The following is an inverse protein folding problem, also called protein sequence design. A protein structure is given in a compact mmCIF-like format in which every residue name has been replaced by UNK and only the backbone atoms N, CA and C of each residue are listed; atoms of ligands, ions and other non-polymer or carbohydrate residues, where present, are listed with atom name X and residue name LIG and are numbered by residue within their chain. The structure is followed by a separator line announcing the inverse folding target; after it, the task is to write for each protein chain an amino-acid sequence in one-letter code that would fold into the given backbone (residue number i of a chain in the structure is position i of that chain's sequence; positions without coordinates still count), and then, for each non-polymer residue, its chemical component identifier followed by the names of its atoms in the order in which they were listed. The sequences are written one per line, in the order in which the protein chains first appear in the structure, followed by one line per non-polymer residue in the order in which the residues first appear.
data_IF_485971428377
#
_entry.id   IF_485971428377
#
_cell.length_a   1.000
_cell.length_b   1.000
_cell.length_c   1.000
_cell.angle_alpha   90.00
_cell.angle_beta   90.00
_cell.angle_gamma   90.00
#
_symmetry.space_group_name_H-M   'P 1'
#
loop_
_entity.id
_entity.type
_entity.pdbx_description
1 polymer ?
#
# COMPACT_ATOMS: atom_id res chain seq x y z
N UNK A 1 -19.50 -35.11 8.22
CA UNK A 1 -18.88 -36.10 6.37
C UNK A 1 -17.90 -35.47 5.98
N UNK A 2 -17.03 -36.05 5.37
CA UNK A 2 -15.97 -35.81 4.65
C UNK A 2 -15.98 -34.72 3.32
N UNK A 3 -17.46 -35.18 2.67
CA UNK A 3 -17.82 -34.68 1.52
C UNK A 3 -18.45 -33.33 1.86
N UNK A 4 -19.04 -32.47 2.95
CA UNK A 4 -19.27 -31.21 3.13
C UNK A 4 -17.76 -30.61 3.75
N UNK A 5 -17.12 -31.17 4.29
CA UNK A 5 -15.87 -30.63 4.73
C UNK A 5 -14.99 -30.17 2.98
N UNK A 6 -15.03 -31.38 2.27
CA UNK A 6 -13.96 -31.13 0.94
C UNK A 6 -14.74 -30.21 -0.17
N UNK A 7 -16.56 -29.81 -0.04
CA UNK A 7 -17.42 -29.03 -1.00
C UNK A 7 -16.96 -27.19 -0.14
N UNK A 8 -16.63 -27.39 0.96
CA UNK A 8 -16.76 -26.21 2.02
C UNK A 8 -15.01 -25.49 1.79
N UNK A 9 -14.31 -26.18 2.03
CA UNK A 9 -12.74 -26.33 1.28
C UNK A 9 -12.62 -25.50 -0.01
N UNK A 10 -13.42 -26.15 -1.03
CA UNK A 10 -13.36 -25.44 -2.43
C UNK A 10 -14.10 -24.31 -2.46
N UNK A 11 -15.15 -24.45 -1.70
CA UNK A 11 -15.63 -22.99 -1.60
C UNK A 11 -14.64 -22.01 -1.34
N UNK A 12 -14.27 -22.19 -0.14
CA UNK A 12 -12.80 -20.96 0.20
C UNK A 12 -12.04 -20.95 -0.37
N UNK A 13 -11.08 -21.89 -0.99
CA UNK A 13 -10.64 -21.88 -2.37
C UNK A 13 -11.06 -20.83 -3.71
N UNK A 14 -12.23 -21.12 -3.85
CA UNK A 14 -13.13 -20.03 -4.99
C UNK A 14 -12.56 -18.60 -4.55
N UNK A 15 -13.75 -18.52 -3.19
CA UNK A 15 -13.79 -17.27 -2.53
C UNK A 15 -12.23 -16.37 -2.69
N UNK A 16 -11.43 -17.56 -2.56
CA UNK A 16 -9.77 -16.47 -2.19
C UNK A 16 -9.60 -16.44 -3.68
N UNK A 17 -9.68 -17.48 -4.90
CA UNK A 17 -8.86 -17.48 -5.58
C UNK A 17 -9.86 -16.17 -6.77
N UNK A 18 -11.05 -15.70 -6.39
CA UNK A 18 -11.70 -14.38 -6.83
C UNK A 18 -11.29 -13.41 -6.12
N UNK A 19 -10.95 -13.17 -5.32
CA UNK A 19 -10.56 -12.27 -4.50
C UNK A 19 -8.84 -11.64 -5.73
N UNK A 20 -8.10 -12.93 -5.36
CA UNK A 20 -6.84 -12.93 -5.51
C UNK A 20 -6.65 -12.82 -6.81
N UNK A 21 -7.64 -13.06 -7.96
CA UNK A 21 -7.36 -12.64 -9.32
C UNK A 21 -7.51 -11.39 -9.55
N UNK A 22 -8.45 -10.47 -8.83
CA UNK A 22 -9.11 -8.80 -9.16
C UNK A 22 -7.34 -8.12 -8.42
N UNK A 23 -7.20 -9.08 -7.57
CA UNK A 23 -5.77 -8.27 -6.81
C UNK A 23 -4.78 -8.69 -7.70
N UNK A 24 -4.16 -9.63 -8.68
CA UNK A 24 -3.15 -9.98 -9.38
C UNK A 24 -3.43 -8.85 -10.52
N UNK A 25 -4.87 -8.74 -11.02
CA UNK A 25 -5.15 -8.08 -12.17
C UNK A 25 -4.33 -6.58 -12.34
N UNK A 26 -4.79 -5.73 -11.12
CA UNK A 26 -3.92 -4.87 -10.64
C UNK A 26 -2.86 -5.01 -9.98
N UNK A 27 -1.47 -5.17 -10.84
CA UNK A 27 -0.47 -5.59 -10.69
C UNK A 27 0.12 -5.98 -9.06
N UNK A 28 -0.69 -6.48 -8.25
CA UNK A 28 -0.04 -7.00 -7.06
C UNK A 28 0.28 -8.45 -6.65
N UNK A 29 1.90 -8.40 -7.20
CA UNK A 29 2.41 -10.01 -7.20
C UNK A 29 1.98 -10.59 -5.71
N UNK A 30 1.80 -11.98 -6.46
CA UNK A 30 1.60 -13.01 -5.79
C UNK A 30 0.24 -13.19 -4.80
N UNK A 31 -0.42 -11.83 -5.06
CA UNK A 31 -1.73 -11.84 -4.37
C UNK A 31 -3.09 -12.83 -4.41
N UNK A 32 -3.16 -14.01 -5.55
CA UNK A 32 -3.84 -15.33 -5.75
C UNK A 32 -3.27 -16.16 -4.74
N UNK A 33 -2.44 -16.06 -4.33
CA UNK A 33 -1.69 -17.13 -3.61
C UNK A 33 -2.02 -16.86 -2.21
N UNK A 34 -1.75 -15.85 -2.03
CA UNK A 34 -2.00 -15.31 -0.36
C UNK A 34 -2.98 -15.31 0.25
N UNK A 35 -4.05 -14.62 -1.17
CA UNK A 35 -5.93 -14.52 -0.36
C UNK A 35 -6.13 -15.97 -1.11
N UNK A 36 -5.81 -17.19 -1.12
CA UNK A 36 -6.58 -18.68 -1.29
C UNK A 36 -5.48 -18.61 -0.26
N UNK A 37 -4.60 -18.92 0.02
CA UNK A 37 -4.04 -19.77 1.50
C UNK A 37 -4.54 -19.21 2.57
N UNK A 38 -5.05 -17.73 3.22
CA UNK A 38 -5.08 -17.31 4.08
C UNK A 38 -6.81 -17.33 4.36
N UNK A 39 -7.75 -17.86 3.08
CA UNK A 39 -9.14 -18.06 3.00
C UNK A 39 -8.86 -19.43 3.59
N UNK A 40 -8.61 -19.96 2.79
CA UNK A 40 -8.42 -21.94 3.04
C UNK A 40 -7.33 -21.91 4.59
N UNK A 41 -6.79 -21.33 4.95
CA UNK A 41 -6.10 -21.76 6.82
C UNK A 41 -7.31 -20.87 7.45
N UNK A 42 -7.62 -20.27 7.41
CA UNK A 42 -8.91 -19.52 8.26
C UNK A 42 -10.21 -20.82 8.63
N UNK A 43 -10.60 -21.21 7.43
CA UNK A 43 -11.44 -22.26 7.43
C UNK A 43 -10.89 -23.14 8.13
N UNK A 44 -9.56 -23.92 7.76
CA UNK A 44 -9.11 -24.91 8.51
C UNK A 44 -8.82 -25.02 9.54
N UNK A 45 -8.40 -23.62 10.33
CA UNK A 45 -8.52 -23.44 11.90
C UNK A 45 -9.63 -23.51 12.41
N UNK A 46 -10.74 -22.49 12.05
CA UNK A 46 -12.17 -22.74 12.42
C UNK A 46 -12.68 -24.09 12.57
N UNK A 47 -12.57 -25.24 11.21
CA UNK A 47 -12.83 -26.67 11.14
C UNK A 47 -12.21 -27.39 11.80
N UNK A 48 -10.80 -27.15 12.77
CA UNK A 48 -10.66 -28.22 13.78
C UNK A 48 -11.56 -28.12 15.24
N UNK A 49 -12.24 -27.11 15.26
CA UNK A 49 -12.89 -27.05 16.24
C UNK A 49 -14.55 -27.13 16.12
N UNK A 50 -14.86 -27.66 14.51
CA UNK A 50 -16.07 -28.14 14.20
C UNK A 50 -17.32 -28.80 15.46
N UNK A 51 -16.60 -29.78 16.30
CA UNK A 51 -17.16 -29.91 17.46
C UNK A 51 -17.48 -29.61 18.26
N UNK A 52 -16.74 -28.82 18.72
CA UNK A 52 -16.57 -27.99 19.95
C UNK A 52 -17.73 -27.22 20.51
N UNK A 53 -17.55 -26.31 21.58
CA UNK A 53 -18.50 -25.53 22.26
C UNK A 53 -18.56 -24.34 21.46
N UNK A 54 -19.77 -23.78 21.65
CA UNK A 54 -19.77 -21.93 20.89
C UNK A 54 -18.80 -21.01 21.50
N UNK A 55 -18.55 -21.34 22.67
CA UNK A 55 -17.39 -20.74 23.17
C UNK A 55 -16.18 -20.71 22.69
N UNK A 56 -15.52 -21.90 22.92
CA UNK A 56 -14.52 -22.46 22.13
C UNK A 56 -14.50 -22.01 20.80
N UNK A 57 -15.23 -22.30 19.62
CA UNK A 57 -15.48 -21.65 18.61
C UNK A 57 -14.87 -20.31 18.42
N UNK A 58 -15.93 -19.74 19.09
CA UNK A 58 -15.44 -18.34 19.22
C UNK A 58 -13.70 -17.81 19.76
N UNK A 59 -13.70 -18.62 20.55
CA UNK A 59 -12.17 -18.29 20.95
C UNK A 59 -11.51 -18.41 19.75
N UNK A 60 -11.23 -19.40 19.42
CA UNK A 60 -10.46 -19.91 17.92
C UNK A 60 -10.69 -18.79 17.02
N UNK A 61 -12.29 -18.53 16.76
CA UNK A 61 -12.14 -17.42 15.45
C UNK A 61 -11.45 -16.40 15.93
N UNK A 62 -11.29 -15.63 17.15
CA UNK A 62 -10.82 -14.42 17.82
C UNK A 62 -8.82 -14.84 17.34
N UNK A 63 -8.54 -16.06 17.94
CA UNK A 63 -7.46 -16.32 17.72
C UNK A 63 -6.67 -16.36 16.48
N UNK A 64 -7.38 -16.29 15.27
CA UNK A 64 -7.42 -16.34 13.40
C UNK A 64 -7.06 -14.88 12.90
N UNK A 65 -8.51 -14.58 13.77
CA UNK A 65 -8.75 -12.51 13.75
C UNK A 65 -7.23 -11.92 14.07
N UNK A 66 -6.83 -11.98 15.29
CA UNK A 66 -5.77 -11.53 15.89
C UNK A 66 -4.33 -12.39 15.12
N UNK A 67 -4.46 -13.30 14.37
CA UNK A 67 -3.27 -13.79 13.79
C UNK A 67 -3.43 -13.33 12.60
N UNK A 68 -4.09 -13.17 11.80
CA UNK A 68 -4.17 -12.33 10.38
C UNK A 68 -3.68 -10.80 10.70
N UNK A 69 -3.89 -10.12 12.01
CA UNK A 69 -2.97 -9.06 12.06
C UNK A 69 -1.39 -8.52 11.98
N UNK A 70 -1.08 -9.68 12.46
CA UNK A 70 0.62 -9.98 12.72
C UNK A 70 0.49 -10.16 10.92
N UNK A 71 0.22 -10.74 9.94
CA UNK A 71 0.31 -10.80 8.84
C UNK A 71 0.07 -9.79 8.14
N UNK A 72 -0.93 -9.09 8.22
CA UNK A 72 -1.46 -7.71 7.80
C UNK A 72 -0.54 -6.91 7.97
N UNK A 73 -0.13 -6.71 9.47
CA UNK A 73 1.07 -5.39 9.65
C UNK A 73 2.94 -5.50 8.63
N UNK A 74 3.03 -7.54 8.52
CA UNK A 74 3.79 -7.67 7.88
C UNK A 74 3.70 -7.05 6.16
N UNK A 75 3.07 -7.05 5.94
CA UNK A 75 2.81 -6.71 4.31
C UNK A 75 2.81 -5.23 4.31
N UNK A 76 2.64 -4.13 5.40
CA UNK A 76 2.41 -2.90 5.65
C UNK A 76 4.10 -2.28 5.42
N UNK A 77 4.21 -2.05 4.42
CA UNK A 77 5.84 -1.19 4.39
C UNK A 77 5.69 0.54 4.05
N UNK A 78 6.59 1.01 4.78
CA UNK A 78 6.67 2.85 5.20
C UNK A 78 8.18 2.66 4.28
N UNK A 79 7.74 3.66 3.07
CA UNK A 79 9.49 3.96 2.43
C UNK A 79 9.31 5.20 2.31
N UNK A 80 9.59 5.95 3.52
CA UNK A 80 9.87 7.17 3.59
C UNK A 80 8.53 8.04 3.98
N UNK A 81 7.76 8.73 3.45
CA UNK A 81 6.90 9.24 4.29
C UNK A 81 5.36 8.46 3.54
N UNK A 82 5.51 7.61 2.47
CA UNK A 82 4.64 6.80 1.82
C UNK A 82 4.51 5.69 2.94
N UNK A 83 2.85 5.20 2.65
CA UNK A 83 2.82 4.02 3.44
C UNK A 83 2.01 2.97 2.57
N UNK A 84 2.58 2.09 2.33
CA UNK A 84 1.60 0.86 1.13
C UNK A 84 1.60 -0.27 1.81
N UNK A 85 0.62 -0.89 1.06
CA UNK A 85 0.03 -2.35 1.84
C UNK A 85 -0.74 -2.18 1.94
N UNK A 86 -1.71 -1.20 2.68
CA UNK A 86 -2.46 -1.07 3.48
C UNK A 86 -3.78 -1.64 3.33
N UNK A 87 -4.58 -1.59 1.68
CA UNK A 87 -5.28 -2.09 1.21
C UNK A 87 -4.89 -3.98 0.67
N UNK A 88 -3.90 -4.07 0.43
CA UNK A 88 -3.31 -5.52 0.87
C UNK A 88 -3.91 -5.90 1.97
N UNK A 89 -3.14 -5.57 3.20
CA UNK A 89 -3.67 -5.71 4.43
C UNK A 89 -5.22 -6.45 4.55
N UNK A 90 -5.53 -5.01 4.46
CA UNK A 90 -7.39 -5.31 4.57
C UNK A 90 -7.65 -5.89 3.94
N UNK A 91 -7.41 -6.68 2.24
CA UNK A 91 -8.05 -7.44 1.40
C UNK A 91 -7.82 -9.19 2.20
N UNK A 92 -6.47 -8.74 2.91
CA UNK A 92 -6.31 -10.06 3.14
C UNK A 92 -6.98 -10.69 5.08
N UNK A 93 -7.22 -9.42 5.21
CA UNK A 93 -8.06 -9.86 6.62
C UNK A 93 -9.66 -10.16 6.00
N UNK A 94 -10.08 -9.54 4.98
CA UNK A 94 -11.42 -9.81 4.60
C UNK A 94 -11.52 -11.30 4.01
N UNK A 95 -10.10 -11.54 3.54
CA UNK A 95 -9.88 -13.17 3.00
C UNK A 95 -10.35 -13.91 4.26
N UNK A 96 -9.34 -13.78 5.19
CA UNK A 96 -9.62 -14.73 6.58
C UNK A 96 -11.18 -14.73 7.15
N UNK A 97 -11.74 -13.44 7.13
CA UNK A 97 -13.36 -13.70 7.63
C UNK A 97 -14.13 -14.82 6.56
N UNK A 98 -14.19 -14.76 4.94
CA UNK A 98 -14.80 -15.65 4.74
C UNK A 98 -14.39 -16.98 4.80
N UNK A 99 -13.48 -17.11 5.24
CA UNK A 99 -13.37 -18.95 5.60
C UNK A 99 -13.74 -18.87 6.80
N UNK A 100 -13.77 -18.12 7.92
CA UNK A 100 -14.22 -18.46 9.04
C UNK A 100 -16.36 -18.31 8.47
N UNK A 101 -16.58 -17.83 7.74
CA UNK A 101 -18.14 -17.64 7.70
C UNK A 101 -18.01 -19.40 6.88
N UNK A 102 -17.34 -19.40 6.11
CA UNK A 102 -17.40 -20.99 5.02
C UNK A 102 -17.86 -21.83 6.18
N UNK A 103 -16.15 -22.33 7.08
CA UNK A 103 -16.26 -23.33 7.85
C UNK A 103 -17.56 -23.24 9.15
N UNK A 104 -17.98 -22.70 8.93
CA UNK A 104 -19.40 -22.52 10.07
C UNK A 104 -20.64 -23.20 8.98
N UNK A 105 -20.47 -23.16 7.68
CA UNK A 105 -21.79 -23.19 7.20
C UNK A 105 -22.20 -21.68 6.58
N UNK A 106 -22.15 -20.90 6.69
CA UNK A 106 -22.34 -19.35 6.50
C UNK A 106 -22.13 -19.14 4.82
N UNK A 107 -22.15 -20.07 3.71
CA UNK A 107 -21.85 -20.15 2.50
C UNK A 107 -22.43 -19.07 1.37
N UNK A 108 -23.82 -18.87 2.17
CA UNK A 108 -24.24 -17.69 1.32
C UNK A 108 -24.04 -16.19 1.55
N UNK A 109 -23.53 -16.33 3.17
CA UNK A 109 -23.29 -14.82 3.46
C UNK A 109 -21.80 -15.15 3.06
N UNK A 110 -20.93 -15.75 2.86
CA UNK A 110 -19.80 -15.72 2.20
C UNK A 110 -19.63 -15.20 0.68
N UNK A 111 -20.28 -15.38 -0.31
CA UNK A 111 -20.73 -14.95 -1.33
C UNK A 111 -21.11 -13.43 -1.37
N UNK A 112 -21.93 -13.14 -0.42
CA UNK A 112 -22.49 -11.94 -0.59
C UNK A 112 -21.17 -10.99 0.21
N UNK A 113 -20.04 -11.58 0.95
CA UNK A 113 -19.24 -10.85 0.95
C UNK A 113 -17.98 -10.55 -0.06
N UNK A 114 -17.82 -11.93 -0.49
CA UNK A 114 -17.00 -11.42 -1.25
C UNK A 114 -17.46 -10.72 -2.77
N UNK A 115 -19.01 -10.85 -2.92
CA UNK A 115 -19.21 -9.71 -4.15
C UNK A 115 -18.99 -8.50 -3.61
N UNK A 116 -18.99 -8.44 -2.32
CA UNK A 116 -19.07 -6.52 -1.97
C UNK A 116 -17.51 -6.36 -1.56
N UNK A 117 -16.75 -7.20 -1.42
CA UNK A 117 -15.26 -7.09 -1.23
C UNK A 117 -14.80 -6.74 -2.61
N UNK A 118 -14.83 -7.11 -3.50
CA UNK A 118 -14.96 -6.91 -4.62
C UNK A 118 -15.20 -5.33 -5.65
N UNK A 119 -16.11 -5.43 -5.27
CA UNK A 119 -17.12 -4.49 -5.38
C UNK A 119 -16.86 -3.40 -4.98
N UNK A 120 -16.16 -3.15 -3.70
CA UNK A 120 -15.44 -2.15 -2.59
C UNK A 120 -13.81 -1.94 -3.97
N UNK A 121 -13.33 -3.07 -4.18
CA UNK A 121 -11.96 -3.07 -4.72
C UNK A 121 -12.16 -2.07 -5.90
N UNK A 122 -13.28 -3.05 -6.76
CA UNK A 122 -13.34 -2.18 -8.44
C UNK A 122 -13.63 -0.57 -8.13
N UNK A 123 -14.61 -0.42 -7.43
CA UNK A 123 -15.68 0.75 -7.65
C UNK A 123 -15.07 2.04 -6.47
N UNK A 124 -15.02 1.61 -5.36
CA UNK A 124 -14.26 2.90 -4.68
C UNK A 124 -13.01 3.32 -5.09
N UNK A 125 -12.12 2.27 -5.56
CA UNK A 125 -10.54 2.82 -5.97
C UNK A 125 -10.71 4.06 -6.89
N UNK A 126 -11.35 4.14 -8.28
CA UNK A 126 -11.56 4.92 -9.06
C UNK A 126 -12.36 6.20 -8.53
N UNK A 127 -13.48 6.07 -7.27
CA UNK A 127 -13.91 6.74 -6.64
C UNK A 127 -13.26 7.51 -5.95
N UNK A 128 -12.23 7.07 -5.06
CA UNK A 128 -11.42 7.87 -3.92
C UNK A 128 -10.34 8.71 -5.10
N UNK A 129 -9.71 8.39 -6.44
CA UNK A 129 -8.94 8.92 -7.35
C UNK A 129 -9.77 10.26 -7.51
N UNK A 130 -10.91 9.94 -8.00
CA UNK A 130 -11.60 10.64 -8.19
C UNK A 130 -12.16 12.36 -7.77
N UNK A 131 -12.15 12.02 -6.39
CA UNK A 131 -12.60 12.87 -5.34
C UNK A 131 -11.25 13.64 -4.90
N UNK A 132 -10.11 12.78 -4.79
CA UNK A 132 -8.62 13.33 -4.79
C UNK A 132 -8.27 14.39 -5.35
N UNK A 133 -8.78 13.98 -6.83
CA UNK A 133 -8.32 15.05 -8.30
C UNK A 133 -9.19 16.36 -8.31
N UNK A 134 -10.40 16.32 -7.55
CA UNK A 134 -11.48 17.08 -7.62
C UNK A 134 -11.18 18.52 -6.89
N UNK A 135 -11.80 19.34 -7.75
CA UNK A 135 -11.57 20.93 -7.15
C UNK A 135 -11.50 21.15 -5.86
N UNK A 136 -12.61 20.08 -4.70
CA UNK A 136 -12.20 19.59 -3.19
C UNK A 136 -11.48 19.67 -2.34
N UNK A 137 -10.90 18.46 -3.30
CA UNK A 137 -9.28 17.93 -2.89
C UNK A 137 -8.48 18.85 -3.12
N UNK A 138 -8.46 19.24 -4.33
CA UNK A 138 -6.86 20.38 -4.47
C UNK A 138 -6.46 21.17 -3.88
N UNK A 139 -7.16 22.17 -3.08
CA UNK A 139 -6.83 22.91 -1.91
C UNK A 139 -6.25 22.56 -0.55
N UNK A 140 -6.60 21.12 -0.04
CA UNK A 140 -5.72 20.70 1.19
C UNK A 140 -5.11 19.52 0.88
N UNK A 141 -5.11 18.72 -0.49
CA UNK A 141 -4.72 17.37 -0.51
C UNK A 141 -2.97 17.37 -0.25
N UNK A 142 -2.49 16.93 0.69
CA UNK A 142 -0.52 16.61 0.40
C UNK A 142 -0.62 16.26 -0.69
N UNK A 143 0.31 16.80 -0.90
CA UNK A 143 1.16 15.52 -1.96
C UNK A 143 2.52 15.54 -2.10
N UNK A 144 3.30 14.33 -1.73
CA UNK A 144 4.32 13.68 -1.82
C UNK A 144 4.83 13.64 -2.74
N UNK A 145 6.16 13.93 -3.17
CA UNK A 145 6.91 14.11 -3.36
C UNK A 145 8.42 13.63 -3.28
N UNK A 146 9.15 12.81 -3.98
CA UNK A 146 10.55 12.50 -3.72
C UNK A 146 11.47 12.94 -5.33
N UNK A 147 12.32 13.92 -4.53
CA UNK A 147 13.21 14.66 -5.57
C UNK A 147 14.83 13.98 -5.60
N UNK A 148 15.34 12.95 -6.69
CA UNK A 148 16.80 13.00 -6.60
C UNK A 148 17.45 13.69 -6.92
N UNK A 149 18.91 14.08 -7.15
CA UNK A 149 19.67 15.28 -7.35
C UNK A 149 21.04 14.20 -7.18
N UNK A 150 21.68 14.34 -8.01
CA UNK A 150 23.32 13.66 -8.14
C UNK A 150 24.67 15.14 -8.25
N UNK A 151 25.02 15.32 -7.49
CA UNK A 151 25.72 16.33 -7.61
C UNK A 151 27.50 16.17 -7.34
N UNK A 152 28.31 16.84 -7.61
CA UNK A 152 30.07 16.75 -6.94
C UNK A 152 29.60 16.59 -5.76
N UNK A 153 30.47 15.92 -4.93
CA UNK A 153 30.63 16.31 -3.31
C UNK A 153 30.79 17.17 -2.95
N UNK A 154 31.70 17.91 -3.26
CA UNK A 154 32.16 19.77 -3.13
C UNK A 154 30.84 20.73 -2.84
N UNK A 155 30.11 20.02 -3.83
CA UNK A 155 28.74 21.15 -4.34
C UNK A 155 27.48 20.62 -3.45
N UNK A 156 27.76 19.23 -2.58
CA UNK A 156 25.99 19.25 -1.70
C UNK A 156 25.31 19.94 -0.94
N UNK A 157 26.29 20.48 0.10
CA UNK A 157 25.83 21.32 1.03
C UNK A 157 25.58 23.09 -0.11
N UNK A 158 26.14 23.48 -0.82
CA UNK A 158 25.59 24.55 -1.32
C UNK A 158 24.11 24.51 -2.38
N UNK A 159 23.81 23.22 -3.25
CA UNK A 159 22.77 22.26 -3.60
C UNK A 159 21.49 22.58 -2.58
N UNK A 160 21.61 21.95 -1.44
CA UNK A 160 20.95 21.65 -0.61
C UNK A 160 20.38 23.23 0.10
N UNK A 161 21.05 23.84 0.30
CA UNK A 161 20.73 25.15 0.74
C UNK A 161 20.13 26.67 -0.28
N UNK A 162 20.73 25.94 -1.66
CA UNK A 162 19.91 26.84 -3.05
C UNK A 162 18.77 26.12 -3.13
N UNK A 163 18.05 24.87 -2.66
CA UNK A 163 16.90 24.12 -2.88
C UNK A 163 16.54 24.97 -2.02
N UNK A 164 16.81 24.49 -0.77
CA UNK A 164 15.77 25.02 0.39
C UNK A 164 15.80 26.51 0.27
N UNK A 165 16.20 27.64 -0.07
CA UNK A 165 16.02 29.20 -0.71
C UNK A 165 15.22 29.23 -1.48
N UNK A 166 14.84 28.13 -2.20
CA UNK A 166 14.50 28.25 -3.65
C UNK A 166 12.94 28.02 -3.32
N UNK A 167 12.81 27.37 -2.33
CA UNK A 167 11.29 26.76 -1.64
C UNK A 167 10.80 27.21 -0.63
N UNK A 168 11.26 28.31 0.04
CA UNK A 168 10.72 28.60 1.27
C UNK A 168 9.68 29.80 1.64
N UNK A 169 9.45 30.58 -0.19
CA UNK A 169 8.22 31.16 -0.16
C UNK A 169 6.96 30.57 -1.07
N UNK A 170 7.77 29.16 -1.07
CA UNK A 170 6.44 28.45 -2.18
C UNK A 170 5.70 27.45 -1.11
N UNK A 171 4.50 27.03 -1.40
CA UNK A 171 3.73 25.92 -0.72
C UNK A 171 4.05 24.65 -0.23
N UNK A 172 5.55 24.25 -0.53
CA UNK A 172 6.30 23.61 -0.37
C UNK A 172 7.07 23.21 1.21
N UNK A 173 6.78 21.98 1.38
CA UNK A 173 7.64 21.90 2.95
C UNK A 173 8.56 21.25 2.52
N UNK A 174 9.92 20.96 3.17
CA UNK A 174 11.20 19.85 3.27
C UNK A 174 10.44 19.10 4.49
N UNK A 175 10.34 17.53 3.89
CA UNK A 175 10.13 16.84 4.99
C UNK A 175 11.04 15.78 5.69
N UNK A 176 12.13 15.81 4.62
CA UNK A 176 13.80 15.10 5.18
C UNK A 176 14.61 15.47 4.25
N UNK A 177 15.90 15.69 4.28
CA UNK A 177 16.81 15.20 2.98
C UNK A 177 17.74 14.04 3.51
N UNK A 178 17.91 12.91 2.63
CA UNK A 178 18.76 12.03 2.66
C UNK A 178 20.13 12.21 1.95
N UNK A 179 20.91 12.21 1.90
CA UNK A 179 22.42 12.43 1.25
C UNK A 179 23.03 10.98 1.14
N UNK A 180 23.57 10.20 0.38
CA UNK A 180 24.32 9.01 0.28
C UNK A 180 25.65 9.47 -0.53
N UNK A 181 26.78 9.11 -0.82
CA UNK A 181 27.78 8.90 -1.61
C UNK A 181 27.48 7.28 -2.45
N UNK A 182 27.51 7.59 -3.52
CA UNK A 182 27.78 6.47 -4.39
C UNK A 182 29.16 5.92 -4.66
N UNK A 183 28.94 4.75 -4.23
CA UNK A 183 30.29 3.38 -3.77
C UNK A 183 31.35 3.99 -6.01
N UNK A 184 30.36 3.91 -6.45
CA UNK A 184 30.43 3.07 -7.87
C UNK A 184 31.09 4.60 -8.60
N UNK A 185 30.51 5.73 -8.26
CA UNK A 185 30.53 6.86 -9.30
C UNK A 185 31.72 8.01 -8.71
N UNK A 186 31.58 8.73 -7.40
CA UNK A 186 32.13 9.07 -6.97
C UNK A 186 31.46 10.34 -6.62
N UNK A 187 30.15 10.00 -6.77
CA UNK A 187 28.98 11.26 -6.86
C UNK A 187 28.36 11.00 -5.97
N UNK A 188 27.61 12.37 -5.25
CA UNK A 188 26.60 12.60 -3.95
C UNK A 188 25.35 11.89 -4.90
N UNK A 189 24.54 11.19 -3.76
CA UNK A 189 23.70 11.19 -4.06
C UNK A 189 21.93 11.64 -3.41
N UNK A 190 21.77 12.84 -3.57
CA UNK A 190 20.80 13.37 -2.74
C UNK A 190 19.45 13.17 -2.78
N UNK A 191 18.43 12.50 -1.53
CA UNK A 191 17.16 12.81 -1.99
C UNK A 191 16.65 13.54 -1.30
N UNK A 192 15.34 14.43 -1.74
CA UNK A 192 14.66 15.46 -1.27
C UNK A 192 13.30 14.78 -1.15
N UNK A 193 12.84 15.04 0.31
CA UNK A 193 11.39 14.74 0.24
C UNK A 193 10.31 15.63 0.73
N UNK A 194 9.46 16.26 -0.15
CA UNK A 194 8.89 17.22 -0.19
C UNK A 194 7.26 16.94 -0.13
N UNK A 195 6.78 17.69 0.66
CA UNK A 195 4.90 17.84 0.95
C UNK A 195 4.42 18.99 0.49
N UNK A 196 3.60 19.36 -0.71
CA UNK A 196 3.59 20.52 -1.22
C UNK A 196 1.61 20.13 -0.93
N UNK A 197 0.64 21.70 -0.51
CA UNK A 197 -0.75 21.15 -1.12
C UNK A 197 -1.13 21.85 -2.26
N UNK A 198 -1.57 20.82 -3.01
CA UNK A 198 -2.21 21.40 -4.71
C UNK A 198 -0.53 20.40 -5.56
N UNK A 199 -0.97 20.36 -6.73
CA UNK A 199 0.05 19.58 -7.62
C UNK A 199 0.51 21.08 -8.35
N UNK A 200 2.20 21.11 -7.63
CA UNK A 200 3.22 21.89 -7.59
C UNK A 200 3.97 21.76 -8.25
N UNK A 201 3.73 20.74 -9.61
CA UNK A 201 4.55 19.64 -10.29
C UNK A 201 5.58 21.46 -11.39
N UNK A 202 4.66 22.19 -11.87
CA UNK A 202 5.35 23.42 -12.14
C UNK A 202 6.48 24.26 -11.61
N UNK A 203 6.66 24.72 -10.34
CA UNK A 203 7.35 25.13 -9.64
C UNK A 203 8.42 24.25 -8.69
N UNK A 204 8.51 22.43 -8.66
CA UNK A 204 9.46 21.68 -8.47
C UNK A 204 10.36 21.58 -9.85
N UNK A 205 9.55 21.23 -11.01
CA UNK A 205 10.52 21.67 -12.30
C UNK A 205 11.06 22.78 -12.59
N UNK A 206 10.43 24.27 -12.04
CA UNK A 206 11.62 25.22 -12.18
C UNK A 206 12.56 25.79 -11.25
N UNK A 207 12.34 24.66 -9.91
CA UNK A 207 13.53 25.08 -8.81
C UNK A 207 14.57 24.00 -9.33
N UNK A 208 14.20 23.13 -9.85
CA UNK A 208 15.02 22.00 -10.40
C UNK A 208 16.31 22.43 -11.39
N UNK A 209 15.50 22.89 -12.62
CA UNK A 209 16.11 23.59 -13.60
C UNK A 209 16.92 24.73 -13.34
N UNK A 210 16.18 25.67 -12.31
CA UNK A 210 17.61 26.55 -12.00
C UNK A 210 18.76 26.18 -10.96
N UNK A 211 18.40 25.06 -10.58
CA UNK A 211 19.76 24.24 -9.28
C UNK A 211 20.30 23.19 -11.16
N UNK A 212 19.70 23.19 -11.77
CA UNK A 212 20.74 22.13 -12.73
C UNK A 212 21.42 23.31 -13.03
N UNK A 213 20.90 24.44 -13.70
CA UNK A 213 21.75 25.76 -14.19
C UNK A 213 22.89 26.38 -13.84
N UNK A 214 22.85 25.91 -12.40
CA UNK A 214 23.90 26.90 -11.47
C UNK A 214 24.84 26.15 -10.72
N UNK A 215 24.34 24.35 -10.79
CA UNK A 215 25.23 23.56 -9.95
C UNK A 215 25.84 21.98 -11.25
N UNK A 216 26.79 21.68 -10.73
CA UNK A 216 26.82 20.64 -11.44
C UNK A 216 26.56 19.41 -11.36
N UNK A 217 25.10 19.42 -11.94
CA UNK A 217 24.04 18.07 -11.40
C UNK A 217 24.08 17.28 -12.77
N UNK A 218 24.47 16.60 -12.17
CA UNK A 218 24.79 14.89 -13.44
C UNK A 218 23.37 14.63 -13.15
N UNK A 219 22.67 14.20 -12.71
CA UNK A 219 20.97 13.92 -13.21
C UNK A 219 20.29 14.52 -12.21
N UNK A 220 19.14 14.47 -12.29
CA UNK A 220 17.89 14.92 -11.45
C UNK A 220 16.65 13.99 -12.03
N UNK A 221 15.57 13.63 -10.86
CA UNK A 221 14.55 13.53 -11.14
C UNK A 221 13.37 13.33 -10.19
N UNK A 222 12.36 13.61 -10.20
CA UNK A 222 10.99 13.75 -9.30
C UNK A 222 9.93 12.84 -9.09
N UNK A 223 9.47 11.70 -8.54
CA UNK A 223 8.47 10.89 -8.49
C UNK A 223 7.29 11.25 -7.69
N UNK A 224 6.30 11.35 -7.71
CA UNK A 224 4.78 11.36 -6.89
C UNK A 224 5.11 10.56 -6.25
N UNK A 225 5.23 10.03 -4.56
CA UNK A 225 4.86 9.37 -3.62
C UNK A 225 3.46 9.00 -3.67
N UNK A 226 2.94 8.10 -4.22
CA UNK A 226 1.36 7.67 -4.27
C UNK A 226 1.27 6.73 -2.37
#
# INVERSE_FOLDING_TARGET
PIDIFIQRLFIAFICGLIIGLERQLRHKMSAVVTNVLVCMGSFLFLSFAMHDSANEQARLASQVISGIGFLGGGVIIRDGFSIRGLNTAATLWCSAALGLLISQGYINYAFVGTAFILGANIFLKPLAIRVEHSKYGNRDTEFNYKIKLQCNDAQEEEVIKSFRSSVENKNITIRGIESRRSDETNHMSIKIYILTFGQNEEDIWKTLNYIHNKYDIYSYSYELEA
#
